data_IF_765228278070
#
_entry.id   IF_765228278070
#
_cell.length_a   1.000
_cell.length_b   1.000
_cell.length_c   1.000
_cell.angle_alpha   90.00
_cell.angle_beta   90.00
_cell.angle_gamma   90.00
#
_symmetry.space_group_name_H-M   'P 1'
#
loop_
_entity.id
_entity.type
_entity.pdbx_description
1 polymer ?
#
# COMPACT_ATOMS: atom_id res chain seq x y z
N UNK A 1 -14.32 -11.73 -12.86
CA UNK A 1 -14.64 -10.38 -12.18
C UNK A 1 -13.12 -10.19 -11.30
N UNK A 2 -12.29 -10.86 -10.79
CA UNK A 2 -11.01 -10.27 -10.41
C UNK A 2 -9.82 -9.86 -10.87
N UNK A 3 -9.88 -10.44 -12.50
CA UNK A 3 -9.05 -10.05 -13.71
C UNK A 3 -9.36 -8.81 -14.40
N UNK A 4 -10.60 -7.73 -13.61
CA UNK A 4 -11.02 -6.78 -14.27
C UNK A 4 -10.30 -5.41 -13.33
N UNK A 5 -10.45 -5.74 -12.17
CA UNK A 5 -10.01 -4.78 -11.05
C UNK A 5 -8.61 -4.89 -11.45
N UNK A 6 -7.75 -5.86 -11.61
CA UNK A 6 -6.37 -6.25 -11.13
C UNK A 6 -6.17 -5.34 -12.34
N UNK A 7 -6.49 -5.25 -13.63
CA UNK A 7 -5.90 -4.38 -14.77
C UNK A 7 -6.39 -2.98 -14.20
N UNK A 8 -7.67 -2.40 -13.21
CA UNK A 8 -7.55 -1.21 -13.08
C UNK A 8 -6.36 -0.48 -12.42
N UNK A 9 -6.04 -1.62 -11.04
CA UNK A 9 -5.01 -1.23 -10.49
C UNK A 9 -3.22 -1.13 -11.58
N UNK A 10 -3.06 -2.25 -12.56
CA UNK A 10 -2.64 -1.81 -13.15
C UNK A 10 -3.05 -0.35 -13.89
N UNK A 11 -3.66 -0.08 -14.65
CA UNK A 11 -4.08 1.19 -15.11
C UNK A 11 -3.74 2.32 -14.50
N UNK A 12 -4.33 2.12 -13.47
CA UNK A 12 -4.12 3.42 -11.76
C UNK A 12 -2.19 3.45 -11.92
N UNK A 13 -1.66 2.06 -11.79
CA UNK A 13 -0.25 2.09 -12.24
C UNK A 13 0.34 3.28 -13.08
N UNK A 14 -0.15 2.88 -14.08
CA UNK A 14 0.40 3.47 -15.21
C UNK A 14 0.52 4.39 -15.63
N UNK A 15 -0.58 5.43 -15.33
CA UNK A 15 -0.91 6.69 -15.00
C UNK A 15 0.16 7.33 -14.68
N UNK A 16 0.96 8.94 -15.06
CA UNK A 16 1.72 9.71 -15.13
C UNK A 16 1.70 10.34 -14.08
N UNK A 17 0.23 11.12 -13.46
CA UNK A 17 -0.16 11.56 -13.07
C UNK A 17 -1.46 11.08 -11.83
N UNK A 18 -0.93 9.93 -11.44
CA UNK A 18 -1.71 9.35 -10.82
C UNK A 18 -1.82 9.25 -9.06
N UNK A 19 -3.13 9.77 -8.49
CA UNK A 19 -3.46 10.10 -7.18
C UNK A 19 -3.54 8.89 -6.12
N UNK A 20 -3.35 9.15 -4.80
CA UNK A 20 -3.65 8.18 -3.88
C UNK A 20 -4.98 6.95 -4.12
N UNK A 21 -4.72 5.68 -4.26
CA UNK A 21 -6.25 4.62 -4.43
C UNK A 21 -6.63 4.52 -3.22
N UNK A 22 -7.46 4.87 -2.84
CA UNK A 22 -8.65 4.25 -2.49
C UNK A 22 -9.75 2.90 -2.46
N UNK A 23 -9.51 1.80 -2.31
CA UNK A 23 -10.18 0.69 -2.33
C UNK A 23 -11.81 0.26 -1.16
N UNK A 24 -12.53 -0.11 -1.45
CA UNK A 24 -13.61 0.38 -0.60
C UNK A 24 -14.36 -0.68 -1.23
N UNK A 25 -14.95 -1.43 -0.33
CA UNK A 25 -16.16 -3.03 -0.64
C UNK A 25 -16.31 -3.73 1.00
N UNK A 26 -17.25 -5.01 0.60
CA UNK A 26 -17.45 -5.42 1.95
C UNK A 26 -16.49 -5.99 2.72
N UNK A 27 -16.34 -6.82 3.61
CA UNK A 27 -15.69 -7.06 4.39
C UNK A 27 -15.29 -8.58 3.93
N UNK A 28 -14.45 -9.50 3.81
CA UNK A 28 -14.25 -11.14 3.46
C UNK A 28 -14.13 -11.14 1.80
N UNK A 29 -14.15 -10.11 1.22
CA UNK A 29 -14.31 -10.36 0.11
C UNK A 29 -12.93 -10.41 -1.28
N UNK A 30 -11.75 -10.53 -0.37
CA UNK A 30 -10.28 -10.87 -0.75
C UNK A 30 -9.60 -9.47 -1.13
N UNK A 31 -10.23 -8.21 -0.46
CA UNK A 31 -9.42 -7.36 -1.00
C UNK A 31 -7.56 -6.79 -0.30
N UNK A 32 -8.06 -7.70 0.47
CA UNK A 32 -6.12 -7.45 1.13
C UNK A 32 -5.60 -8.69 0.25
N UNK A 33 -6.14 -9.71 -0.44
CA UNK A 33 -5.17 -10.37 -0.93
C UNK A 33 -5.13 -9.84 -2.14
N UNK A 34 -6.02 -9.29 -2.93
CA UNK A 34 -5.60 -8.74 -3.98
C UNK A 34 -4.77 -7.50 -3.97
N UNK A 35 -4.66 -6.70 -3.03
CA UNK A 35 -3.89 -5.74 -2.55
C UNK A 35 -2.01 -6.26 -2.60
N UNK A 36 -1.90 -7.28 -2.35
CA UNK A 36 -1.02 -8.15 -1.57
C UNK A 36 -0.17 -8.11 -3.70
N UNK A 37 -1.19 -8.92 -3.92
CA UNK A 37 -0.88 -9.95 -5.76
C UNK A 37 -0.74 -8.68 -6.58
N UNK A 38 -1.20 -7.61 -6.35
CA UNK A 38 -1.22 -6.41 -6.99
C UNK A 38 0.42 -5.90 -6.57
N UNK A 39 0.80 -5.17 -5.47
CA UNK A 39 1.98 -4.93 -5.13
C UNK A 39 2.74 -5.87 -5.51
N UNK A 40 3.18 -7.35 -5.45
CA UNK A 40 3.82 -8.33 -5.91
C UNK A 40 3.95 -8.53 -7.36
N UNK A 41 3.08 -8.00 -8.37
CA UNK A 41 3.03 -8.27 -9.37
C UNK A 41 3.37 -6.71 -10.28
N UNK A 42 3.05 -5.81 -9.46
CA UNK A 42 2.99 -4.49 -10.16
C UNK A 42 4.66 -3.83 -9.39
N UNK A 43 5.12 -3.97 -8.61
CA UNK A 43 6.10 -3.19 -8.06
C UNK A 43 7.33 -4.22 -7.49
N UNK A 44 9.04 -3.36 -8.11
CA UNK A 44 9.68 -4.21 -7.86
C UNK A 44 10.09 -4.45 -6.15
N UNK A 45 9.39 -3.44 -5.47
CA UNK A 45 9.51 -3.47 -4.21
C UNK A 45 8.14 -2.56 -3.69
N UNK A 46 7.53 -3.04 -2.63
CA UNK A 46 5.92 -2.46 -1.76
C UNK A 46 6.12 -2.97 -0.49
N UNK A 47 5.93 -2.23 0.24
CA UNK A 47 5.37 -2.50 1.77
C UNK A 47 3.50 -2.54 1.74
N UNK A 48 3.36 -3.65 2.46
CA UNK A 48 2.26 -3.80 3.19
C UNK A 48 2.11 -3.55 5.00
N UNK A 49 0.96 -2.35 5.26
CA UNK A 49 1.40 -1.71 6.59
C UNK A 49 -0.52 -2.49 6.88
N UNK A 50 -0.43 -2.88 8.44
CA UNK A 50 -1.65 -3.57 8.82
C UNK A 50 -1.58 -2.61 9.76
N UNK A 51 -2.05 -1.16 10.77
CA UNK A 51 -2.35 -0.96 11.88
C UNK A 51 -3.23 -1.49 12.86
N UNK A 52 -4.05 -2.34 12.32
CA UNK A 52 -4.47 -3.42 13.37
C UNK A 52 -3.59 -4.72 14.01
N UNK A 53 -2.86 -4.67 13.02
CA UNK A 53 -1.36 -6.04 13.95
C UNK A 53 -0.39 -5.39 14.46
N UNK A 54 -0.68 -3.95 14.11
CA UNK A 54 0.80 -2.96 14.82
C UNK A 54 0.25 -1.52 15.30
N UNK A 55 -0.34 -1.06 16.14
CA UNK A 55 -1.06 -0.36 16.47
C UNK A 55 0.09 1.01 16.63
N UNK A 56 1.85 0.61 17.50
CA UNK A 56 2.49 1.44 17.69
C UNK A 56 2.42 2.13 16.24
N UNK A 57 2.77 1.38 14.95
CA UNK A 57 2.50 2.04 13.58
C UNK A 57 2.10 2.89 13.17
N UNK A 58 0.90 3.23 13.72
CA UNK A 58 0.35 4.55 13.95
C UNK A 58 1.21 6.19 14.38
N UNK A 59 1.98 5.87 15.29
CA UNK A 59 2.79 7.05 16.24
C UNK A 59 4.28 7.37 14.85
N UNK A 60 4.02 6.63 14.00
CA UNK A 60 4.95 6.88 13.06
C UNK A 60 4.60 7.73 12.04
N UNK A 61 3.83 8.14 11.70
CA UNK A 61 2.36 9.44 10.79
C UNK A 61 2.16 10.63 12.10
N UNK A 62 2.91 10.40 13.12
CA UNK A 62 2.13 11.29 14.45
C UNK A 62 2.90 12.66 14.42
N UNK A 63 2.81 13.44 14.27
CA UNK A 63 3.52 14.89 14.37
C UNK A 63 3.81 15.71 13.17
N UNK A 64 3.92 14.40 11.82
CA UNK A 64 4.32 15.07 11.13
C UNK A 64 4.21 14.41 9.75
N UNK A 65 3.28 14.63 8.00
CA UNK A 65 2.90 13.53 7.09
C UNK A 65 4.15 13.82 6.04
N UNK A 66 5.11 14.30 6.44
CA UNK A 66 5.97 14.46 5.36
C UNK A 66 6.82 13.01 4.92
N UNK A 67 6.86 12.98 3.84
CA UNK A 67 7.07 11.81 3.24
C UNK A 67 8.27 11.59 3.46
N UNK A 68 9.23 11.97 3.05
CA UNK A 68 10.68 11.48 3.10
C UNK A 68 10.87 10.58 4.70
N UNK A 69 10.65 11.89 5.85
CA UNK A 69 10.84 10.99 7.27
C UNK A 69 9.65 9.87 7.16
N UNK A 70 8.66 9.75 6.63
CA UNK A 70 7.86 8.60 6.67
C UNK A 70 8.60 7.38 6.12
N UNK A 71 9.55 7.52 4.69
CA UNK A 71 9.79 6.72 4.17
C UNK A 71 11.12 6.23 5.18
N UNK A 72 11.72 7.17 5.30
CA UNK A 72 13.45 6.46 6.37
C UNK A 72 12.64 5.67 7.39
N UNK A 73 11.99 6.00 8.05
CA UNK A 73 11.38 5.34 9.46
C UNK A 73 10.92 3.92 9.36
N UNK A 74 10.06 4.09 8.07
CA UNK A 74 9.24 2.69 7.63
C UNK A 74 10.41 1.72 6.64
N UNK A 75 11.79 2.11 5.87
CA UNK A 75 12.59 1.58 5.52
C UNK A 75 13.25 1.06 6.57
N UNK A 76 13.55 1.57 7.73
CA UNK A 76 14.70 1.33 8.63
C UNK A 76 13.83 0.02 9.10
N UNK A 77 12.39 -0.09 9.86
CA UNK A 77 11.80 -1.60 10.35
C UNK A 77 11.70 -2.19 9.12
N UNK A 78 11.62 -2.17 7.92
CA UNK A 78 11.76 -3.73 6.86
C UNK A 78 13.58 -3.61 6.32
N UNK A 79 14.35 -2.87 7.09
CA UNK A 79 15.47 -3.80 6.61
C UNK A 79 15.96 -3.49 5.40
N UNK A 80 15.18 -2.86 4.39
CA UNK A 80 15.74 -2.06 3.43
C UNK A 80 16.39 -0.90 3.53
N UNK A 81 17.68 -0.79 3.31
CA UNK A 81 18.81 0.52 2.84
C UNK A 81 17.89 0.80 1.20
#
# INVERSE_FOLDING_TARGET
MERLVLQNLHSWRNKKNRLPLILKGARQVGETWLLKEFGRTGFKDYLYINFENNPSMSDLFEGSIDPHRILELVGALHGKK
#
